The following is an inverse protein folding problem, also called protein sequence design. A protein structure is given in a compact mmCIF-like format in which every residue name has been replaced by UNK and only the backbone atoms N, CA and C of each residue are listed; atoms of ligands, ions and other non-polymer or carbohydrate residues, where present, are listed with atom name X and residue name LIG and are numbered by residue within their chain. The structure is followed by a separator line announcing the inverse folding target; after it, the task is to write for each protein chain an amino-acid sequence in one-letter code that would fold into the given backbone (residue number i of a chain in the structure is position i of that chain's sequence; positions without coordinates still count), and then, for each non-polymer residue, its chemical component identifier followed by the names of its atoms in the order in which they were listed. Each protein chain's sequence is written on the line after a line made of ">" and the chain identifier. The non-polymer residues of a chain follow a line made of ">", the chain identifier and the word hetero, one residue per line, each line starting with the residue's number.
data_IF_684481480271
#
_entry.id   IF_684481480271
#
_cell.length_a   1.000
_cell.length_b   1.000
_cell.length_c   1.000
_cell.angle_alpha   90.00
_cell.angle_beta   90.00
_cell.angle_gamma   90.00
#
_symmetry.space_group_name_H-M   'P 1'
#
loop_
_entity.id
_entity.type
_entity.pdbx_description
1 polymer ?
#
# COMPACT_ATOMS: atom_id res chain seq x y z
N UNK A 1 15.75 -7.95 -3.18
CA UNK A 1 14.74 -8.19 -4.25
C UNK A 1 13.97 -7.65 -3.91
N UNK A 2 12.86 -6.83 -5.35
CA UNK A 2 11.62 -6.11 -4.39
C UNK A 2 11.00 -6.96 -4.83
N UNK A 3 9.53 -7.40 -4.34
CA UNK A 3 8.59 -8.10 -4.12
C UNK A 3 7.23 -7.09 -4.41
N UNK A 4 6.45 -7.25 -5.68
CA UNK A 4 4.94 -6.74 -5.69
C UNK A 4 4.35 -6.93 -5.24
N UNK A 5 3.15 -6.53 -4.09
CA UNK A 5 2.32 -7.19 -3.73
C UNK A 5 0.78 -6.22 -3.64
N UNK A 6 -0.64 -6.95 -3.78
CA UNK A 6 -1.40 -6.60 -3.46
C UNK A 6 -1.70 -6.15 -1.96
N UNK A 7 -2.66 -5.29 -1.68
CA UNK A 7 -3.23 -4.86 -0.26
C UNK A 7 -3.80 -3.67 -0.21
N UNK A 8 -4.81 -3.58 0.96
CA UNK A 8 -5.46 -2.48 1.37
C UNK A 8 -5.43 -1.61 1.80
N UNK A 9 -5.62 -0.44 2.05
CA UNK A 9 -5.36 0.11 2.83
C UNK A 9 -6.46 0.16 4.15
N UNK A 10 -5.08 -0.12 5.48
CA UNK A 10 -6.37 0.34 6.66
C UNK A 10 -6.45 1.50 7.38
N UNK A 11 -5.69 2.23 6.63
CA UNK A 11 -5.55 3.81 7.29
C UNK A 11 -4.12 4.57 7.00
N UNK A 12 -4.49 5.66 6.71
CA UNK A 12 -3.54 6.71 6.35
C UNK A 12 -3.26 7.62 7.99
N UNK A 13 -1.70 8.03 7.97
CA UNK A 13 -1.43 8.95 8.80
C UNK A 13 -0.62 9.61 8.42
N UNK A 14 -0.28 10.83 8.19
CA UNK A 14 0.28 11.71 7.81
C UNK A 14 0.85 11.40 5.91
N UNK A 15 2.33 11.42 6.25
CA UNK A 15 3.26 10.63 5.35
C UNK A 15 2.83 9.21 4.86
N UNK A 16 2.34 8.66 5.85
CA UNK A 16 2.25 7.47 5.96
C UNK A 16 1.07 6.17 5.40
N UNK A 17 0.93 5.33 4.92
CA UNK A 17 -0.27 4.40 4.66
C UNK A 17 -0.05 2.99 5.61
N UNK A 18 -0.96 2.47 6.45
CA UNK A 18 -0.76 1.56 6.32
C UNK A 18 -1.72 0.22 5.77
N UNK A 19 -0.81 -0.44 5.25
CA UNK A 19 -1.71 -1.47 4.20
C UNK A 19 -1.65 -3.01 4.94
N UNK A 20 -2.86 -3.58 4.83
CA UNK A 20 -3.12 -4.85 4.88
C UNK A 20 -2.75 -5.76 3.51
N UNK A 21 -2.16 -6.44 3.47
CA UNK A 21 -1.39 -7.41 2.46
C UNK A 21 -3.19 -8.26 2.53
N UNK A 22 -3.19 -8.82 0.57
CA UNK A 22 -4.21 -9.36 0.57
C UNK A 22 -3.68 -10.62 1.00
N UNK A 23 -2.69 -10.66 0.56
CA UNK A 23 -1.81 -12.43 0.78
C UNK A 23 -2.12 -12.78 2.16
N UNK A 24 -2.46 -13.97 2.35
CA UNK A 24 -2.83 -14.91 4.01
C UNK A 24 -1.17 -15.03 4.44
N UNK A 25 -0.30 -14.87 3.73
CA UNK A 25 0.97 -15.32 4.21
C UNK A 25 1.43 -14.20 4.98
N UNK A 26 1.06 -12.91 4.74
CA UNK A 26 1.44 -11.51 5.17
C UNK A 26 0.39 -11.52 6.44
N UNK A 27 0.45 -11.92 7.82
CA UNK A 27 -0.27 -11.43 8.95
C UNK A 27 -0.26 -10.36 9.11
N UNK A 28 1.14 -8.94 8.72
CA UNK A 28 1.98 -8.17 9.67
C UNK A 28 1.10 -6.75 8.37
N UNK A 29 0.79 -6.10 9.34
CA UNK A 29 0.07 -4.83 8.43
C UNK A 29 1.62 -3.90 8.44
N UNK A 30 1.78 -3.85 6.86
CA UNK A 30 3.13 -3.31 6.38
C UNK A 30 2.91 -1.10 6.88
N UNK A 31 3.68 -0.49 7.48
CA UNK A 31 4.04 1.03 7.01
C UNK A 31 4.52 1.50 6.23
N UNK A 32 3.75 1.85 4.68
CA UNK A 32 4.47 2.79 3.83
C UNK A 32 4.24 3.97 3.66
N UNK A 33 5.41 4.68 3.23
CA UNK A 33 5.60 6.02 2.72
C UNK A 33 4.48 6.67 1.35
N UNK A 34 3.44 7.30 1.77
CA UNK A 34 2.57 7.58 0.86
C UNK A 34 3.40 8.74 0.18
N UNK A 35 3.57 8.46 -1.00
CA UNK A 35 4.28 9.53 -2.23
C UNK A 35 3.00 10.45 -2.33
N UNK A 36 3.74 11.95 -2.30
CA UNK A 36 3.26 13.04 -2.61
C UNK A 36 1.89 13.87 -3.31
N UNK A 37 1.64 12.84 -4.30
CA UNK A 37 0.72 12.82 -5.29
C UNK A 37 0.00 12.01 -5.18
N UNK A 38 -0.04 10.95 -4.04
CA UNK A 38 -1.09 10.07 -3.97
C UNK A 38 -1.62 10.22 -2.81
N UNK A 39 -1.11 11.39 -2.11
CA UNK A 39 -2.14 11.71 -0.69
C UNK A 39 -3.40 11.69 -0.59
N UNK A 40 -3.80 12.92 -1.28
CA UNK A 40 -4.87 13.12 -1.35
C UNK A 40 -5.95 12.04 -2.13
N UNK A 41 -5.43 11.20 -2.67
CA UNK A 41 -6.31 10.45 -3.52
C UNK A 41 -6.02 8.74 -2.64
N UNK A 42 -5.65 8.82 -1.79
CA UNK A 42 -5.51 7.16 -0.71
C UNK A 42 -6.25 7.41 0.63
N UNK A 43 -7.30 6.52 0.20
CA UNK A 43 -8.76 6.26 2.04
C UNK A 43 -8.09 5.23 2.10
N UNK A 44 -8.77 4.68 3.60
CA UNK A 44 -8.92 3.56 3.85
C UNK A 44 -9.90 3.08 3.38
N UNK A 45 -9.61 1.67 3.37
CA UNK A 45 -10.40 0.64 2.14
C UNK A 45 -9.88 0.50 0.86
N UNK A 46 -9.06 1.53 0.36
CA UNK A 46 -9.19 1.37 -0.87
C UNK A 46 -7.46 0.48 -1.16
N UNK A 47 -7.81 -0.68 -2.53
CA UNK A 47 -6.82 -1.80 -2.72
C UNK A 47 -5.88 -0.74 -3.24
N UNK A 48 -4.16 -0.82 -3.11
CA UNK A 48 -3.30 -0.47 -3.67
C UNK A 48 -2.17 -2.15 -4.08
N UNK A 49 -1.59 -1.41 -5.39
CA UNK A 49 -0.25 -2.01 -5.75
C UNK A 49 0.51 -1.65 -4.65
N UNK A 50 1.84 -2.37 -3.97
CA UNK A 50 3.07 -2.00 -3.18
C UNK A 50 4.08 -2.63 -3.66
N UNK A 51 5.09 -1.72 -3.45
CA UNK A 51 6.64 -3.01 -3.49
C UNK A 51 6.74 -2.51 -2.09
N UNK A 52 7.64 -4.02 -1.56
CA UNK A 52 8.19 -4.10 -0.46
C UNK A 52 9.68 -4.30 -0.91
N UNK A 53 10.32 -4.05 -0.03
CA UNK A 53 11.82 -4.12 -0.04
C UNK A 53 12.23 -4.38 0.85
N UNK A 54 13.79 -5.17 1.16
CA UNK A 54 14.08 -6.17 2.07
C UNK A 54 14.49 -5.52 3.51
N UNK A 55 14.87 -3.95 3.46
CA UNK A 55 14.59 -2.96 4.74
C UNK A 55 13.25 -3.04 5.24
N UNK A 56 12.24 -3.69 5.13
CA UNK A 56 10.76 -3.66 5.59
C UNK A 56 9.96 -1.92 5.05
N UNK A 57 10.98 -1.16 4.11
CA UNK A 57 10.32 -0.35 3.44
C UNK A 57 9.70 -0.81 2.55
N UNK A 58 8.50 0.00 2.06
CA UNK A 58 7.67 -0.09 1.06
C UNK A 58 6.93 1.29 0.12
N UNK A 59 6.69 1.06 -1.08
CA UNK A 59 5.98 2.19 -1.73
C UNK A 59 4.68 1.88 -2.48
N UNK A 60 4.04 2.54 -3.19
CA UNK A 60 2.83 2.28 -3.35
C UNK A 60 2.76 2.84 -4.98
N UNK A 61 2.75 1.84 -5.38
CA UNK A 61 2.80 2.00 -7.23
C UNK A 61 1.83 2.61 -7.63
N UNK A 62 0.73 2.07 -7.39
CA UNK A 62 -0.83 2.40 -8.16
C UNK A 62 -2.00 2.24 -7.06
N UNK A 63 -3.11 2.64 -7.45
CA UNK A 63 -4.50 1.77 -7.15
C UNK A 63 -4.35 0.74 -7.64
N UNK A 64 -5.36 0.35 -6.78
CA UNK A 64 -5.89 -1.77 -7.27
C UNK A 64 -6.99 -2.17 -7.02
N UNK A 65 -7.88 -0.60 -6.52
CA UNK A 65 -9.01 -0.09 -6.71
C UNK A 65 -9.31 0.15 -8.66
N UNK A 66 -9.58 -1.11 -8.76
CA UNK A 66 -10.09 -1.47 -10.33
C UNK A 66 -11.15 -0.04 -11.41
N UNK A 67 -10.27 1.03 -10.95
CA UNK A 67 -10.44 2.10 -12.19
C UNK A 67 -10.11 1.85 -13.34
N UNK A 68 -10.54 0.37 -14.05
CA UNK A 68 -10.63 0.70 -15.51
C UNK A 68 -11.34 0.24 -15.77
N UNK A 69 -12.30 0.41 -16.62
CA UNK A 69 -13.97 -0.19 -17.32
C UNK A 69 -14.56 -0.42 -16.20
#
# INVERSE_FOLDING_TARGET
>A
MGHVKKGTIAGTTGITARIIPADPKETVSISITIPKKLRDSLDKGIEVIYAEFSDHTGIILCRADGEDE
#
